data_IF_895805854649
#
_entry.id   IF_895805854649
#
_cell.length_a   1.000
_cell.length_b   1.000
_cell.length_c   1.000
_cell.angle_alpha   90.00
_cell.angle_beta   90.00
_cell.angle_gamma   90.00
#
_symmetry.space_group_name_H-M   'P 1'
#
loop_
_entity.id
_entity.type
_entity.pdbx_description
1 polymer ?
#
# COMPACT_ATOMS: atom_id res chain seq x y z
N UNK A 1 -36.83 -6.61 -23.63
CA UNK A 1 -36.08 -5.46 -22.21
C UNK A 1 -35.59 -6.35 -21.35
N UNK A 2 -34.07 -6.48 -21.42
CA UNK A 2 -33.57 -7.32 -20.39
C UNK A 2 -33.18 -6.83 -19.37
N UNK A 3 -33.52 -7.49 -17.97
CA UNK A 3 -33.32 -7.08 -16.95
C UNK A 3 -31.86 -6.76 -17.20
N UNK A 4 -31.41 -6.03 -16.88
CA UNK A 4 -30.06 -6.05 -16.21
C UNK A 4 -30.04 -6.12 -14.79
N UNK A 5 -29.74 -7.82 -14.26
CA UNK A 5 -29.41 -7.72 -13.07
C UNK A 5 -27.66 -7.16 -13.11
N UNK A 6 -27.68 -5.93 -12.22
CA UNK A 6 -26.65 -5.80 -11.68
C UNK A 6 -26.57 -6.74 -10.96
N UNK A 7 -25.52 -7.61 -11.24
CA UNK A 7 -24.84 -8.32 -10.39
C UNK A 7 -24.10 -7.70 -9.62
N UNK A 8 -24.34 -7.67 -8.18
CA UNK A 8 -24.17 -7.00 -7.03
C UNK A 8 -22.87 -8.26 -6.73
N UNK A 9 -21.70 -8.11 -7.55
CA UNK A 9 -20.76 -9.38 -7.04
C UNK A 9 -19.75 -8.65 -6.19
N UNK A 10 -20.36 -8.32 -4.91
CA UNK A 10 -19.30 -7.68 -4.12
C UNK A 10 -18.09 -8.88 -4.46
N UNK A 11 -16.94 -7.84 -4.82
CA UNK A 11 -15.78 -8.31 -5.17
C UNK A 11 -15.47 -8.71 -3.64
N UNK A 12 -14.79 -10.45 -3.24
CA UNK A 12 -14.77 -10.79 -1.65
C UNK A 12 -12.81 -10.10 -1.91
N UNK A 13 -12.91 -9.80 -2.69
CA UNK A 13 -11.17 -9.25 -3.20
C UNK A 13 -11.34 -7.35 -3.30
N UNK A 14 -12.14 -7.34 -3.53
CA UNK A 14 -12.01 -5.55 -3.63
C UNK A 14 -11.50 -4.91 -2.63
N UNK A 15 -11.45 -5.04 -1.48
CA UNK A 15 -11.02 -4.68 -0.28
C UNK A 15 -9.89 -4.79 -0.09
N UNK A 16 -9.33 -6.49 -0.59
CA UNK A 16 -8.36 -7.02 -0.96
C UNK A 16 -7.07 -5.80 -1.63
N UNK A 17 -7.56 -5.86 -3.38
CA UNK A 17 -7.08 -5.01 -4.06
C UNK A 17 -6.89 -3.66 -3.66
N UNK A 18 -7.78 -2.61 -3.02
CA UNK A 18 -8.13 -0.94 -2.67
C UNK A 18 -6.68 -1.66 -1.23
N UNK A 19 -6.37 -2.33 -0.64
CA UNK A 19 -5.34 -2.38 0.53
C UNK A 19 -4.26 -2.50 -0.34
N UNK A 20 -3.88 -3.42 -1.35
CA UNK A 20 -2.52 -3.67 -2.06
C UNK A 20 -2.34 -2.44 -3.15
N UNK A 21 -3.24 -1.94 -3.68
CA UNK A 21 -3.11 -1.20 -4.41
C UNK A 21 -2.50 0.98 -3.73
N UNK A 22 -3.19 0.50 -1.87
CA UNK A 22 -2.52 1.67 -1.57
C UNK A 22 -1.12 1.37 -0.74
N UNK A 23 -1.00 -0.04 -1.09
CA UNK A 23 0.47 -0.66 -0.26
C UNK A 23 1.33 -0.51 -1.32
N UNK A 24 0.85 -0.53 -2.51
CA UNK A 24 1.97 -0.30 -3.47
C UNK A 24 2.44 1.15 -3.92
N UNK A 25 1.28 2.25 -3.77
CA UNK A 25 1.59 3.64 -3.74
C UNK A 25 2.18 4.30 -2.95
N UNK A 26 2.08 3.54 -1.73
CA UNK A 26 2.98 4.14 -0.21
C UNK A 26 4.58 3.52 -0.44
N UNK A 27 4.71 1.99 -0.94
CA UNK A 27 5.96 1.73 -1.57
C UNK A 27 6.38 2.33 -2.65
N UNK A 28 5.90 3.21 -3.19
CA UNK A 28 6.59 3.84 -4.15
C UNK A 28 6.82 5.27 -3.59
N UNK A 29 6.46 6.20 -3.06
CA UNK A 29 6.51 7.25 -2.24
C UNK A 29 7.51 7.24 -1.42
N UNK A 30 7.57 5.89 -0.36
CA UNK A 30 8.66 5.76 0.33
C UNK A 30 9.81 5.56 -0.46
N UNK A 31 10.00 4.69 -1.23
CA UNK A 31 11.06 4.71 -2.31
C UNK A 31 11.67 5.48 -2.49
N UNK A 32 10.69 6.56 -3.47
CA UNK A 32 11.53 7.92 -4.13
C UNK A 32 11.99 8.65 -3.14
N UNK A 33 11.74 8.95 -2.02
CA UNK A 33 12.11 9.62 -0.65
C UNK A 33 13.71 8.80 -0.65
N UNK A 34 13.89 7.40 -0.15
CA UNK A 34 15.09 7.53 -0.21
C UNK A 34 16.02 6.97 -1.11
N UNK A 35 15.27 7.39 -2.57
CA UNK A 35 16.35 6.97 -3.68
C UNK A 35 17.70 7.67 -3.83
N UNK A 36 17.60 8.66 -3.44
CA UNK A 36 19.14 9.33 -2.89
C UNK A 36 19.63 9.22 -2.20
N UNK A 37 19.61 8.44 -0.75
CA UNK A 37 20.38 8.14 -0.22
C UNK A 37 21.03 6.45 -0.92
N UNK A 38 20.29 5.92 -0.90
CA UNK A 38 20.18 4.81 -1.37
C UNK A 38 21.95 4.52 -3.05
N UNK A 39 21.50 6.08 -3.26
CA UNK A 39 22.82 5.83 -4.38
C UNK A 39 24.45 6.20 -4.20
N UNK A 40 24.99 6.67 -3.04
CA UNK A 40 25.76 6.70 -2.29
C UNK A 40 25.93 5.81 -1.39
N UNK A 41 25.17 5.19 -0.99
CA UNK A 41 25.80 4.07 0.35
C UNK A 41 26.39 2.79 0.07
N UNK A 42 27.22 2.44 1.02
CA UNK A 42 27.54 1.43 1.56
C UNK A 42 26.71 0.46 1.71
N UNK A 43 27.17 -1.17 1.70
CA UNK A 43 26.18 -2.32 1.59
C UNK A 43 25.45 -2.26 2.94
N UNK A 44 26.48 -1.98 4.15
CA UNK A 44 25.60 -1.72 5.35
C UNK A 44 24.42 -0.78 5.55
N UNK A 45 24.76 0.13 5.17
CA UNK A 45 23.92 1.41 5.33
C UNK A 45 23.04 1.31 4.20
N UNK A 46 23.07 0.66 3.42
CA UNK A 46 21.89 0.28 2.19
C UNK A 46 21.03 -1.01 2.81
N UNK A 47 21.67 -1.74 3.73
CA UNK A 47 21.03 -2.48 4.48
C UNK A 47 19.78 -1.94 5.04
N UNK A 48 20.61 -1.05 6.18
CA UNK A 48 19.61 -0.46 7.32
C UNK A 48 18.49 0.29 6.61
N UNK A 49 18.96 1.26 5.57
CA UNK A 49 17.74 1.48 4.64
C UNK A 49 16.71 1.35 3.96
N UNK A 50 17.02 -0.38 3.60
CA UNK A 50 15.94 -1.22 3.50
C UNK A 50 15.15 -1.24 4.35
N UNK A 51 15.65 -1.46 5.45
CA UNK A 51 14.84 -1.98 6.94
C UNK A 51 14.11 -0.97 7.10
N UNK A 52 14.58 1.08 7.13
CA UNK A 52 13.40 1.41 7.71
C UNK A 52 12.77 1.87 6.52
N UNK A 53 12.82 1.55 4.86
CA UNK A 53 11.47 1.82 4.22
C UNK A 53 10.68 0.58 4.68
N UNK A 54 11.09 -0.26 4.67
CA UNK A 54 9.81 -1.51 4.81
C UNK A 54 9.31 -0.97 6.49
N UNK A 55 9.91 -0.82 7.15
CA UNK A 55 9.05 -0.77 8.12
C UNK A 55 7.95 0.75 8.13
N UNK A 56 8.97 1.54 7.36
CA UNK A 56 8.13 2.83 7.04
C UNK A 56 6.93 2.28 6.07
N UNK A 57 7.00 1.86 5.38
CA UNK A 57 5.91 1.20 4.73
C UNK A 57 4.42 0.62 5.17
N UNK A 58 5.40 -0.33 6.04
CA UNK A 58 4.33 -1.53 7.02
C UNK A 58 3.29 -0.42 7.71
N UNK A 59 4.09 1.09 8.22
CA UNK A 59 3.78 1.19 9.43
C UNK A 59 2.32 3.01 8.29
N UNK A 60 3.04 3.37 7.41
CA UNK A 60 1.71 4.13 6.66
C UNK A 60 0.54 3.71 6.10
N UNK A 61 1.07 2.02 5.63
CA UNK A 61 0.26 1.19 4.90
C UNK A 61 -0.84 0.43 6.11
N UNK A 62 -0.19 0.46 7.50
CA UNK A 62 -1.57 0.64 8.77
C UNK A 62 -2.44 1.78 8.56
N UNK A 63 -1.66 2.69 8.72
CA UNK A 63 -2.75 3.99 9.01
C UNK A 63 -3.56 4.32 8.23
N UNK A 64 -3.19 4.05 6.90
CA UNK A 64 -3.95 4.52 5.78
C UNK A 64 -5.26 2.72 5.78
N UNK A 65 -5.14 2.14 6.00
CA UNK A 65 -5.99 1.08 6.22
C UNK A 65 -6.88 0.81 7.47
N UNK A 66 -6.06 1.13 8.49
CA UNK A 66 -7.35 1.44 9.90
C UNK A 66 -8.04 3.20 9.19
N UNK A 67 -7.29 4.08 8.49
CA UNK A 67 -8.20 4.72 8.12
C UNK A 67 -9.16 4.68 6.92
N UNK A 68 -9.38 3.58 5.95
CA UNK A 68 -10.14 3.15 5.68
C UNK A 68 -11.12 1.62 6.09
N UNK A 69 -11.53 1.72 7.40
CA UNK A 69 -12.46 0.96 8.37
C UNK A 69 -13.33 -0.40 7.15
N UNK A 70 -12.95 -0.99 7.01
CA UNK A 70 -14.85 -2.03 6.34
C UNK A 70 -15.49 -1.54 6.67
N UNK A 71 -16.21 -0.95 8.16
CA UNK A 71 -17.15 0.03 8.87
C UNK A 71 -17.42 1.01 8.14
N UNK A 72 -16.55 1.63 7.29
CA UNK A 72 -16.73 2.95 6.36
C UNK A 72 -17.55 2.94 5.38
N UNK A 73 -17.47 1.37 4.70
CA UNK A 73 -18.16 1.21 3.49
C UNK A 73 -19.58 0.18 3.68
N UNK A 74 -20.32 0.67 4.75
CA UNK A 74 -21.60 0.24 4.68
C UNK A 74 -22.57 0.94 5.08
#
# INVERSE_FOLDING_TARGET
MGDQQINDQFLPDGFERLIEGVEAEIRLEVEQKYAGQLEGCRFVKRWLLLRQIRHEVAELARQRTESVSPQSLF
#
